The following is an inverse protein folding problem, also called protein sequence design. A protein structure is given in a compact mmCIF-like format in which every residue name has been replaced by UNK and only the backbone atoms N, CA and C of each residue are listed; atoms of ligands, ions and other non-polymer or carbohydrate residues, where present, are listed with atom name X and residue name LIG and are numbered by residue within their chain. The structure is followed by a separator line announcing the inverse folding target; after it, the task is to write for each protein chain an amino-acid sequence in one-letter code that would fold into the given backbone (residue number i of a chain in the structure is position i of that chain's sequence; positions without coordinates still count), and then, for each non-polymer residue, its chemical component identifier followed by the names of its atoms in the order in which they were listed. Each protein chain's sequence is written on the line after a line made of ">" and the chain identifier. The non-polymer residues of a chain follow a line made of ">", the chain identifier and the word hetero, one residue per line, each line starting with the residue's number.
data_IF_745665865726
#
_entry.id   IF_745665865726
#
_cell.length_a   1.000
_cell.length_b   1.000
_cell.length_c   1.000
_cell.angle_alpha   90.00
_cell.angle_beta   90.00
_cell.angle_gamma   90.00
#
_symmetry.space_group_name_H-M   'P 1'
#
loop_
_entity.id
_entity.type
_entity.pdbx_description
1 polymer ?
#
# COMPACT_ATOMS: atom_id res chain seq x y z
N UNK A 1 2.81 8.22 2.31
CA UNK A 1 2.62 7.10 1.47
C UNK A 1 1.92 6.00 1.80
N UNK A 2 0.31 6.01 1.54
CA UNK A 2 -0.84 5.00 2.35
C UNK A 2 -0.57 3.70 1.86
N UNK A 3 0.27 3.22 1.75
CA UNK A 3 0.12 1.49 0.60
C UNK A 3 1.60 1.42 0.13
N UNK A 4 2.27 0.82 1.01
CA UNK A 4 3.66 -0.07 0.43
C UNK A 4 3.61 -1.11 0.54
N UNK A 5 4.62 -2.19 0.42
CA UNK A 5 5.28 -3.49 1.07
C UNK A 5 6.67 -3.58 0.85
N UNK A 6 7.00 -2.72 1.45
CA UNK A 6 8.96 -1.78 1.29
C UNK A 6 9.51 -3.36 1.71
N UNK A 7 9.14 -4.20 3.36
CA UNK A 7 9.91 -5.16 3.72
C UNK A 7 9.26 -6.71 2.92
N UNK A 8 10.93 -7.03 2.01
CA UNK A 8 10.50 -8.45 0.96
C UNK A 8 11.96 -8.39 0.85
N UNK A 9 12.34 -9.67 0.46
CA UNK A 9 13.32 -10.26 -0.08
C UNK A 9 13.09 -10.65 -1.41
N UNK A 10 14.30 -10.39 -2.15
CA UNK A 10 14.73 -10.80 -3.64
C UNK A 10 14.79 -9.42 -4.59
N UNK A 11 14.71 -9.67 -5.95
CA UNK A 11 14.18 -8.90 -6.67
C UNK A 11 13.57 -9.68 -7.92
N UNK A 12 12.49 -9.15 -9.18
CA UNK A 12 11.59 -9.48 -9.84
C UNK A 12 12.26 -9.08 -11.32
N UNK A 13 13.26 -8.19 -11.60
CA UNK A 13 13.62 -7.52 -12.17
C UNK A 13 13.76 -8.47 -13.90
N UNK A 14 14.16 -10.01 -13.64
CA UNK A 14 14.22 -10.94 -14.47
C UNK A 14 12.47 -11.36 -15.42
N UNK A 15 11.66 -11.36 -14.60
CA UNK A 15 10.55 -11.53 -14.77
C UNK A 15 10.26 -10.24 -14.84
N UNK A 16 10.10 -9.25 -14.96
CA UNK A 16 9.69 -7.81 -15.67
C UNK A 16 10.59 -7.85 -17.15
N UNK A 17 11.42 -8.46 -17.52
CA UNK A 17 12.06 -8.46 -18.72
C UNK A 17 10.77 -9.53 -19.48
N UNK A 18 10.38 -10.48 -18.56
CA UNK A 18 9.65 -11.42 -19.17
C UNK A 18 8.26 -10.95 -20.06
N UNK A 19 7.77 -10.33 -19.19
CA UNK A 19 6.74 -9.76 -19.59
C UNK A 19 7.17 -8.21 -20.07
N UNK A 20 8.25 -7.49 -20.69
CA UNK A 20 8.12 -6.49 -21.49
C UNK A 20 8.42 -7.56 -22.74
N UNK A 21 8.81 -8.32 -23.00
CA UNK A 21 8.58 -9.72 -24.20
C UNK A 21 7.51 -10.08 -24.13
N UNK A 22 5.88 -9.79 -23.74
CA UNK A 22 4.86 -10.48 -24.07
C UNK A 22 5.13 -11.94 -23.27
N UNK A 23 5.60 -12.43 -22.57
CA UNK A 23 5.19 -13.35 -22.04
C UNK A 23 4.07 -13.53 -20.59
N UNK A 24 3.02 -14.35 -20.86
CA UNK A 24 2.18 -14.58 -20.26
C UNK A 24 2.45 -14.70 -18.43
N UNK A 25 1.56 -14.46 -17.83
CA UNK A 25 1.41 -14.49 -16.24
C UNK A 25 1.64 -15.89 -15.70
N UNK A 26 1.05 -16.75 -16.42
CA UNK A 26 0.71 -18.29 -16.13
C UNK A 26 2.27 -18.51 -16.85
N UNK A 27 2.94 -18.18 -17.48
CA UNK A 27 4.31 -18.65 -18.50
C UNK A 27 4.94 -18.32 -17.27
N UNK A 28 4.86 -17.40 -16.70
CA UNK A 28 6.06 -16.53 -15.75
C UNK A 28 6.12 -17.79 -14.39
N UNK A 29 4.75 -17.90 -13.99
CA UNK A 29 4.22 -18.81 -12.92
C UNK A 29 5.12 -20.40 -13.17
N UNK A 30 4.90 -20.84 -14.19
CA UNK A 30 5.40 -22.11 -14.60
C UNK A 30 6.85 -22.32 -14.30
N UNK A 31 7.62 -21.43 -14.39
CA UNK A 31 9.19 -20.53 -14.30
C UNK A 31 9.26 -20.83 -12.84
N UNK A 32 8.41 -20.75 -12.01
CA UNK A 32 8.90 -20.58 -10.50
C UNK A 32 8.58 -19.16 -10.01
N UNK A 33 8.37 -18.04 -11.16
CA UNK A 33 8.30 -16.79 -10.94
C UNK A 33 6.78 -16.41 -10.02
N UNK A 34 6.64 -14.98 -10.32
CA UNK A 34 4.98 -14.44 -9.16
C UNK A 34 5.35 -14.03 -7.66
N UNK A 35 4.36 -13.64 -7.11
CA UNK A 35 4.64 -13.71 -5.60
C UNK A 35 5.29 -14.94 -4.97
N UNK A 36 5.33 -16.04 -5.66
CA UNK A 36 6.08 -17.14 -4.64
C UNK A 36 7.70 -17.17 -4.39
N UNK A 37 7.73 -16.42 -5.62
CA UNK A 37 9.56 -16.10 -5.50
C UNK A 37 10.02 -15.45 -4.70
N UNK A 38 9.09 -14.01 -4.40
CA UNK A 38 9.27 -12.83 -3.46
C UNK A 38 8.83 -13.47 -2.12
N UNK A 39 8.21 -14.16 -1.61
CA UNK A 39 7.82 -15.78 -0.58
C UNK A 39 8.66 -16.23 -0.37
N UNK A 40 9.53 -16.86 -1.28
CA UNK A 40 10.76 -17.87 -0.92
C UNK A 40 11.85 -17.17 -0.67
N UNK A 41 12.11 -16.05 -1.06
CA UNK A 41 13.52 -14.92 -1.03
C UNK A 41 13.66 -14.53 0.20
N UNK A 42 12.04 -14.02 0.86
CA UNK A 42 12.07 -13.50 1.77
C UNK A 42 12.07 -14.32 2.81
N UNK A 43 11.44 -15.70 2.97
CA UNK A 43 11.56 -16.54 4.35
C UNK A 43 12.94 -16.98 4.49
N UNK A 44 13.60 -16.77 3.34
CA UNK A 44 15.14 -17.17 3.42
C UNK A 44 16.15 -16.00 4.23
N UNK A 45 15.44 -15.20 4.26
CA UNK A 45 16.06 -13.67 4.61
C UNK A 45 16.50 -13.31 6.32
N UNK A 46 17.44 -13.55 7.04
CA UNK A 46 17.45 -12.94 8.11
C UNK A 46 16.80 -11.64 9.11
N UNK A 47 16.43 -11.17 9.73
CA UNK A 47 15.72 -10.00 10.25
C UNK A 47 17.05 -8.88 10.17
N UNK A 48 18.21 -8.90 9.79
CA UNK A 48 19.33 -7.53 9.86
C UNK A 48 19.23 -7.64 8.65
N UNK A 49 19.28 -8.73 7.46
CA UNK A 49 19.11 -8.04 6.00
C UNK A 49 17.72 -7.92 5.79
N UNK A 50 16.57 -8.04 6.20
CA UNK A 50 15.17 -7.76 5.99
C UNK A 50 15.46 -6.17 6.29
N UNK A 51 15.98 -5.98 7.36
CA UNK A 51 15.85 -4.91 8.30
C UNK A 51 16.22 -3.86 7.72
N UNK A 52 17.87 -4.18 7.58
CA UNK A 52 18.63 -2.90 6.12
C UNK A 52 18.23 -2.95 4.68
N UNK A 53 17.73 -4.00 4.00
CA UNK A 53 16.92 -3.70 3.13
C UNK A 53 15.88 -2.57 3.57
N UNK A 54 14.81 -2.95 3.89
CA UNK A 54 13.22 -2.22 4.44
C UNK A 54 14.18 -0.72 4.96
N UNK A 55 15.15 -0.27 5.49
CA UNK A 55 15.44 1.01 5.73
C UNK A 55 15.95 1.34 4.50
N UNK A 56 17.19 0.79 3.47
CA UNK A 56 17.01 1.27 2.25
C UNK A 56 16.25 1.79 1.47
N UNK A 57 14.78 1.65 1.92
CA UNK A 57 13.73 1.80 0.50
C UNK A 57 13.14 3.17 1.54
N UNK A 58 13.18 3.39 2.83
CA UNK A 58 12.73 4.13 4.06
C UNK A 58 13.70 5.35 3.55
N UNK A 59 14.24 5.47 3.58
CA UNK A 59 16.08 6.64 2.84
C UNK A 59 15.58 7.12 1.71
N UNK A 60 14.75 5.92 0.77
CA UNK A 60 15.05 6.66 -0.67
C UNK A 60 13.71 7.31 -0.52
N UNK A 61 12.46 6.45 0.27
CA UNK A 61 10.74 7.54 -0.12
C UNK A 61 11.06 9.10 0.69
N UNK A 62 11.93 9.20 1.96
CA UNK A 62 12.07 9.97 2.74
C UNK A 62 12.86 10.99 1.98
N UNK A 63 13.68 10.98 0.82
CA UNK A 63 13.92 11.50 -0.27
C UNK A 63 13.18 12.65 -1.33
N UNK A 64 11.88 11.74 -1.70
CA UNK A 64 10.89 12.04 -2.33
C UNK A 64 9.95 12.82 -1.21
N UNK A 65 10.17 13.04 0.19
CA UNK A 65 8.98 14.00 0.67
C UNK A 65 7.92 13.29 1.68
N UNK A 66 8.50 11.71 1.36
CA UNK A 66 7.74 10.94 2.62
C UNK A 66 8.22 10.84 3.76
N UNK A 67 7.11 11.20 4.76
CA UNK A 67 7.02 11.39 6.12
C UNK A 67 6.40 10.50 6.95
N UNK A 68 5.21 9.64 6.21
CA UNK A 68 4.90 8.42 6.72
C UNK A 68 4.13 7.27 5.89
N UNK A 69 4.60 6.43 6.02
CA UNK A 69 4.33 5.25 5.21
C UNK A 69 3.54 3.87 5.81
N UNK A 70 2.67 3.29 4.85
CA UNK A 70 2.00 2.04 5.68
C UNK A 70 3.22 0.95 5.14
N UNK A 71 3.37 0.10 5.67
CA UNK A 71 4.11 -1.17 5.58
C UNK A 71 3.03 -1.99 5.87
N UNK A 72 2.79 -2.95 4.48
CA UNK A 72 2.23 -3.99 4.61
C UNK A 72 2.92 -5.32 4.82
N UNK A 73 2.40 -6.48 5.58
CA UNK A 73 3.21 -7.78 5.45
C UNK A 73 3.00 -8.54 3.97
N UNK A 74 2.67 -10.12 4.01
CA UNK A 74 1.90 -10.35 3.10
C UNK A 74 3.12 -11.18 1.97
N UNK A 75 4.74 -11.32 2.38
CA UNK A 75 5.45 -11.88 1.90
C UNK A 75 6.03 -13.01 2.44
N UNK A 76 5.76 -13.37 3.94
CA UNK A 76 5.80 -14.37 4.25
C UNK A 76 4.66 -15.49 3.95
N UNK A 77 3.67 -15.49 4.13
CA UNK A 77 2.24 -16.30 4.30
C UNK A 77 2.61 -17.42 4.86
N UNK A 78 3.42 -17.61 6.01
CA UNK A 78 3.59 -18.58 7.10
C UNK A 78 3.56 -17.47 8.64
N UNK A 79 3.72 -18.39 9.68
CA UNK A 79 3.61 -17.64 10.79
C UNK A 79 4.67 -16.54 11.31
N UNK A 80 6.28 -17.49 10.73
CA UNK A 80 7.26 -16.87 11.34
C UNK A 80 7.78 -15.80 10.54
N UNK A 81 8.08 -15.91 9.24
CA UNK A 81 8.13 -14.93 8.67
C UNK A 81 6.97 -13.47 8.39
N UNK A 82 6.01 -13.82 8.09
CA UNK A 82 4.60 -12.91 8.54
C UNK A 82 5.04 -12.00 9.88
N UNK A 83 5.16 -12.35 11.10
CA UNK A 83 5.86 -12.08 12.46
C UNK A 83 7.11 -11.50 11.89
N UNK A 84 7.74 -11.63 11.29
CA UNK A 84 9.47 -11.43 11.13
C UNK A 84 9.02 -9.98 10.37
N UNK A 85 8.59 -9.82 9.21
CA UNK A 85 7.78 -8.69 8.78
C UNK A 85 7.31 -7.30 9.76
N UNK A 86 6.68 -7.74 10.56
CA UNK A 86 5.72 -7.06 11.34
C UNK A 86 6.85 -6.52 12.83
N UNK A 87 7.45 -7.34 12.75
CA UNK A 87 8.69 -6.69 13.81
C UNK A 87 9.71 -5.88 13.10
N UNK A 88 10.14 -5.95 11.82
CA UNK A 88 11.07 -5.45 11.27
C UNK A 88 10.15 -4.11 11.14
N UNK A 89 9.17 -3.56 10.76
CA UNK A 89 8.44 -2.24 10.93
C UNK A 89 8.52 -1.55 12.32
N UNK A 90 8.05 -2.57 13.13
CA UNK A 90 8.37 -1.77 14.09
C UNK A 90 9.71 -1.28 14.71
N UNK A 91 10.36 -2.31 14.38
CA UNK A 91 11.99 -1.64 15.04
C UNK A 91 12.29 -0.54 14.42
N UNK A 92 11.88 -0.49 13.03
CA UNK A 92 12.09 0.67 12.06
C UNK A 92 11.27 2.02 12.63
N UNK A 93 10.43 1.52 12.97
CA UNK A 93 9.62 2.99 13.63
C UNK A 93 9.68 3.05 15.02
N UNK A 94 10.16 2.37 15.34
CA UNK A 94 10.95 2.78 16.95
C UNK A 94 12.67 3.02 17.34
N UNK A 95 12.92 3.35 15.95
CA UNK A 95 14.33 3.74 15.86
C UNK A 95 14.04 5.59 15.98
N UNK A 96 15.32 5.66 16.96
CA UNK A 96 15.29 7.25 17.42
C UNK A 96 15.90 8.35 16.30
N UNK A 97 15.87 7.57 15.24
CA UNK A 97 16.55 8.64 13.88
C UNK A 97 15.99 8.00 13.03
N UNK A 98 14.66 7.83 12.85
CA UNK A 98 14.03 7.90 12.23
C UNK A 98 13.52 8.68 10.92
N UNK A 99 13.54 8.39 9.75
CA UNK A 99 12.95 9.84 8.93
C UNK A 99 11.23 9.71 8.78
N UNK A 100 10.76 8.49 8.84
CA UNK A 100 9.50 8.34 8.16
C UNK A 100 8.83 7.23 9.43
N UNK A 101 7.30 7.89 9.58
CA UNK A 101 6.63 6.83 10.50
C UNK A 101 6.01 6.01 9.94
N UNK A 102 6.01 4.47 10.43
CA UNK A 102 5.77 3.47 9.99
C UNK A 102 4.05 3.24 10.40
N UNK A 103 2.94 3.10 9.94
CA UNK A 103 2.07 2.19 9.79
C UNK A 103 1.75 0.61 9.61
N UNK A 104 2.00 -0.07 10.46
CA UNK A 104 2.04 -1.30 10.10
C UNK A 104 0.66 -2.43 9.91
N UNK A 105 0.57 -3.20 8.69
CA UNK A 105 -1.20 -3.19 8.54
C UNK A 105 -0.07 -4.61 8.25
N UNK A 106 -0.86 -5.88 8.94
CA UNK A 106 -1.10 -7.32 8.27
C UNK A 106 -1.74 -7.66 7.43
N UNK A 107 -1.34 -8.18 6.31
CA UNK A 107 -1.56 -8.32 4.51
C UNK A 107 -1.31 -10.33 4.76
N UNK A 108 -1.16 -11.29 5.89
CA UNK A 108 -1.29 -12.42 5.18
C UNK A 108 -2.46 -13.06 4.46
N UNK A 109 -3.17 -12.64 4.09
CA UNK A 109 -3.93 -13.11 2.86
C UNK A 109 -3.81 -12.10 1.47
N UNK A 110 -2.63 -12.04 1.43
CA UNK A 110 -1.82 -11.63 0.02
C UNK A 110 -2.15 -12.57 -1.16
N UNK A 111 -1.69 -13.45 -0.29
CA UNK A 111 -1.76 -14.95 -1.95
C UNK A 111 -2.16 -16.09 -0.99
N UNK A 112 -2.61 -17.29 -1.43
CA UNK A 112 -2.50 -18.32 -1.09
C UNK A 112 -1.22 -19.22 -1.12
N UNK A 113 -0.85 -19.25 -0.21
CA UNK A 113 0.62 -20.46 0.20
C UNK A 113 0.36 -21.56 -0.30
N UNK A 114 1.69 -22.01 -1.02
CA UNK A 114 1.45 -23.46 -1.46
C UNK A 114 1.15 -24.75 -0.86
N UNK A 115 1.49 -24.87 0.46
CA UNK A 115 1.33 -25.30 1.51
C UNK A 115 -0.13 -25.37 1.96
N UNK A 116 -0.87 -24.49 1.30
CA UNK A 116 -2.53 -24.63 1.40
C UNK A 116 -3.77 -24.90 0.52
N UNK A 117 -2.35 -24.62 -1.19
CA UNK A 117 -2.94 -25.12 -2.53
C UNK A 117 -4.21 -26.01 -2.50
N UNK A 118 -5.51 -25.17 -2.51
CA UNK A 118 -7.00 -25.40 -2.68
C UNK A 118 -7.62 -25.70 -1.65
N UNK A 119 -6.69 -25.31 -0.81
CA UNK A 119 -7.76 -25.22 0.48
C UNK A 119 -7.61 -23.89 1.37
N UNK A 120 -8.40 -22.79 0.29
CA UNK A 120 -8.29 -21.29 0.86
C UNK A 120 -8.88 -21.33 2.72
N UNK A 121 -10.16 -21.87 2.69
CA UNK A 121 -11.14 -21.89 4.02
C UNK A 121 -10.08 -21.91 5.41
N UNK A 122 -9.40 -23.10 5.00
CA UNK A 122 -8.86 -23.35 5.70
C UNK A 122 -7.16 -22.40 6.41
N UNK A 123 -6.39 -22.12 5.32
CA UNK A 123 -6.01 -20.57 5.30
C UNK A 123 -6.46 -19.40 6.46
N UNK A 124 -7.48 -19.34 5.85
CA UNK A 124 -8.39 -18.03 6.27
C UNK A 124 -8.56 -18.17 7.62
N UNK A 125 -9.05 -19.76 8.04
CA UNK A 125 -8.81 -20.33 9.37
C UNK A 125 -7.68 -20.20 10.07
N UNK A 126 -6.55 -20.38 9.80
CA UNK A 126 -5.29 -20.12 10.36
C UNK A 126 -4.47 -18.46 10.74
N UNK A 127 -5.21 -18.04 9.57
CA UNK A 127 -5.06 -16.18 9.79
C UNK A 127 -5.66 -15.62 10.90
N UNK A 128 -7.06 -16.02 11.37
CA UNK A 128 -7.70 -16.03 12.16
C UNK A 128 -7.73 -16.51 13.62
N UNK A 129 -7.59 -17.71 13.54
CA UNK A 129 -6.95 -18.40 14.92
C UNK A 129 -5.83 -18.41 15.49
N UNK A 130 -4.65 -18.21 14.33
CA UNK A 130 -3.58 -18.02 14.66
C UNK A 130 -2.37 -17.05 15.14
N UNK A 131 -2.69 -16.22 14.03
CA UNK A 131 -2.51 -15.07 13.18
C UNK A 131 -2.88 -13.16 13.87
N UNK A 132 -4.17 -13.15 13.79
CA UNK A 132 -4.80 -12.47 14.75
C UNK A 132 -4.59 -11.76 16.01
N UNK A 133 -4.78 -13.00 16.92
CA UNK A 133 -4.57 -12.78 18.12
C UNK A 133 -2.95 -12.32 18.21
N UNK A 134 -2.43 -13.34 18.05
CA UNK A 134 -0.83 -13.24 18.32
C UNK A 134 -0.33 -11.63 18.04
N UNK A 135 -0.81 -11.60 16.33
CA UNK A 135 -0.46 -9.77 16.08
C UNK A 135 -1.01 -8.41 17.17
N UNK A 136 -1.91 -9.02 17.73
CA UNK A 136 -2.88 -8.19 18.42
C UNK A 136 -2.30 -8.05 19.97
N UNK A 137 -2.07 -9.10 20.62
CA UNK A 137 -0.89 -9.29 22.05
C UNK A 137 0.07 -8.51 22.00
N UNK A 138 0.62 -8.98 20.55
CA UNK A 138 2.17 -8.22 20.50
C UNK A 138 2.27 -7.05 20.27
N UNK A 139 1.25 -6.02 19.93
CA UNK A 139 1.13 -4.82 19.03
C UNK A 139 1.88 -4.63 17.57
N UNK A 140 1.79 -5.63 16.80
CA UNK A 140 2.31 -5.45 16.20
C UNK A 140 1.84 -4.93 14.55
N UNK A 141 0.67 -5.29 14.23
CA UNK A 141 0.00 -4.18 13.92
C UNK A 141 -1.26 -3.82 14.07
N UNK A 142 -1.23 -2.64 13.36
CA UNK A 142 -2.74 -1.69 13.63
C UNK A 142 -3.77 -1.97 12.66
N UNK A 143 -3.62 -2.29 11.18
CA UNK A 143 -4.53 -2.62 10.17
C UNK A 143 -4.44 -3.72 9.75
N UNK A 144 -5.30 -4.79 9.45
CA UNK A 144 -5.58 -6.04 8.55
C UNK A 144 -6.13 -5.56 7.44
N UNK A 145 -5.62 -6.21 6.23
CA UNK A 145 -5.94 -6.35 4.89
C UNK A 145 -6.15 -7.70 4.17
N UNK A 146 -6.99 -7.51 3.08
CA UNK A 146 -6.81 -8.92 2.42
C UNK A 146 -7.08 -8.34 1.03
N UNK A 147 -6.45 -9.21 0.33
CA UNK A 147 -6.38 -9.49 -1.68
C UNK A 147 -7.84 -9.79 -2.11
N UNK A 148 -8.25 -8.82 -1.88
CA UNK A 148 -10.12 -9.29 -2.28
C UNK A 148 -9.86 -9.50 -3.80
N UNK A 149 -9.87 -10.45 -4.75
CA UNK A 149 -9.38 -10.78 -5.90
C UNK A 149 -10.21 -12.14 -6.59
N UNK A 150 -10.54 -12.42 -7.86
CA UNK A 150 -10.97 -13.31 -8.62
C UNK A 150 -9.30 -14.21 -8.34
N UNK A 151 -9.10 -15.10 -8.20
CA UNK A 151 -8.22 -16.42 -7.76
C UNK A 151 -7.20 -16.57 -6.82
N UNK A 152 -7.48 -14.93 -5.48
CA UNK A 152 -7.22 -15.04 -4.90
C UNK A 152 -8.19 -15.47 -3.94
N UNK A 153 -8.01 -14.55 -3.05
CA UNK A 153 -9.30 -14.43 -1.99
C UNK A 153 -10.87 -13.98 -2.44
N UNK A 154 -12.05 -15.04 -2.28
CA UNK A 154 -13.05 -15.05 -2.22
C UNK A 154 -13.72 -13.23 -1.66
N UNK A 155 -14.94 -12.83 -1.91
CA UNK A 155 -15.73 -11.60 -1.21
C UNK A 155 -16.30 -12.35 -0.40
N UNK A 156 -16.57 -13.70 0.15
CA UNK A 156 -17.00 -14.46 1.55
C UNK A 156 -15.64 -14.98 2.39
N UNK A 157 -14.75 -15.06 1.84
CA UNK A 157 -13.02 -15.67 2.62
C UNK A 157 -13.07 -13.93 2.99
N UNK A 158 -12.94 -13.16 2.66
CA UNK A 158 -12.54 -12.05 2.64
C UNK A 158 -13.44 -11.01 3.90
N UNK A 159 -15.19 -11.20 3.61
CA UNK A 159 -15.49 -10.88 4.90
C UNK A 159 -15.17 -11.67 6.11
N UNK A 160 -15.19 -12.99 6.22
CA UNK A 160 -14.70 -13.61 7.65
C UNK A 160 -13.72 -13.13 8.12
N UNK A 161 -12.47 -12.89 6.91
CA UNK A 161 -11.46 -12.83 7.89
C UNK A 161 -11.91 -11.14 8.34
N UNK A 162 -11.46 -10.10 7.70
CA UNK A 162 -11.91 -9.04 8.09
C UNK A 162 -13.07 -8.27 9.84
N UNK A 163 -14.18 -9.35 9.36
CA UNK A 163 -14.91 -9.32 10.33
C UNK A 163 -14.33 -9.83 11.84
N UNK A 164 -13.31 -11.08 11.51
CA UNK A 164 -12.44 -10.94 12.73
C UNK A 164 -11.57 -10.28 13.01
N UNK A 165 -11.23 -9.91 12.03
CA UNK A 165 -10.08 -8.94 12.29
C UNK A 165 -10.60 -7.55 13.03
N UNK A 166 -11.76 -7.22 12.96
CA UNK A 166 -12.76 -5.91 13.06
C UNK A 166 -12.66 -6.46 14.96
N UNK A 167 -13.37 -7.79 15.22
CA UNK A 167 -13.62 -8.61 16.74
C UNK A 167 -12.23 -8.03 17.38
N UNK A 168 -11.20 -8.45 16.86
CA UNK A 168 -9.77 -8.04 17.25
C UNK A 168 -9.35 -6.85 17.54
N UNK A 169 -10.09 -6.07 17.01
CA UNK A 169 -9.75 -4.27 17.29
C UNK A 169 -8.88 -3.65 16.13
N UNK A 170 -8.45 -4.39 15.01
CA UNK A 170 -7.58 -4.14 13.48
C UNK A 170 -8.56 -2.82 12.93
N UNK A 171 -7.70 -1.77 12.63
CA UNK A 171 -8.50 -1.31 11.23
C UNK A 171 -8.58 -1.84 9.81
N UNK A 172 -9.83 -1.79 9.34
CA UNK A 172 -9.93 -2.65 8.10
C UNK A 172 -9.01 -1.83 6.80
N UNK A 173 -8.52 -2.99 5.66
CA UNK A 173 -8.61 -2.40 4.70
C UNK A 173 -8.73 -3.66 3.66
N UNK A 174 -8.79 -3.16 2.44
CA UNK A 174 -8.71 -3.83 1.11
C UNK A 174 -8.00 -3.53 0.10
N UNK A 175 -6.95 -4.53 -0.39
CA UNK A 175 -6.80 -4.39 -2.11
C UNK A 175 -8.55 -4.82 -2.70
N UNK A 176 -8.69 -3.98 -3.48
CA UNK A 176 -10.24 -4.41 -4.13
C UNK A 176 -10.49 -4.07 -5.87
N UNK A 177 -10.93 -4.96 -6.34
CA UNK A 177 -11.21 -5.02 -7.63
C UNK A 177 -10.01 -4.22 -8.96
N UNK A 178 -8.87 -4.86 -8.51
CA UNK A 178 -7.37 -4.71 -9.01
C UNK A 178 -7.66 -5.31 -10.12
N UNK A 179 -7.68 -6.21 -10.60
CA UNK A 179 -8.07 -7.43 -11.75
C UNK A 179 -9.22 -7.44 -12.25
N UNK A 180 -10.34 -7.37 -11.17
CA UNK A 180 -11.84 -7.70 -12.14
C UNK A 180 -12.67 -6.75 -11.36
N UNK A 181 -13.90 -6.57 -11.71
CA UNK A 181 -14.83 -6.31 -10.87
C UNK A 181 -15.45 -7.02 -9.82
N UNK A 182 -14.96 -7.48 -8.78
CA UNK A 182 -15.70 -8.53 -7.75
C UNK A 182 -16.77 -7.91 -6.98
N UNK A 183 -16.65 -6.75 -6.71
CA UNK A 183 -17.52 -5.98 -5.57
C UNK A 183 -16.19 -5.90 -4.34
N UNK A 184 -15.60 -5.55 -4.35
CA UNK A 184 -14.62 -5.31 -2.87
C UNK A 184 -14.79 -4.05 -2.83
N UNK A 185 -14.82 -2.96 -3.93
CA UNK A 185 -15.53 -1.39 -3.31
C UNK A 185 -16.98 -1.54 -2.15
N UNK A 186 -17.57 -2.92 -2.65
CA UNK A 186 -18.60 -2.86 -1.94
C UNK A 186 -18.35 -3.47 -0.97
N UNK A 187 -17.54 -4.53 -0.60
CA UNK A 187 -17.21 -4.85 1.01
C UNK A 187 -16.65 -3.91 1.27
N UNK A 188 -15.78 -3.52 0.83
CA UNK A 188 -15.13 -2.23 2.01
C UNK A 188 -16.29 -1.64 2.37
N UNK A 189 -17.13 -1.06 2.00
CA UNK A 189 -18.18 -0.33 2.51
C UNK A 189 -18.93 -0.76 3.31
N UNK A 190 -19.74 -1.99 3.09
CA UNK A 190 -19.93 -2.99 3.96
C UNK A 190 -19.83 -2.90 5.66
N UNK A 191 -18.22 -3.27 5.56
CA UNK A 191 -17.78 -4.17 6.38
C UNK A 191 -17.05 -2.36 7.51
N UNK A 192 -17.39 -0.85 6.80
CA UNK A 192 -17.20 0.21 7.09
C UNK A 192 -15.09 -0.14 7.08
N UNK A 193 -14.66 -0.46 6.48
CA UNK A 193 -13.03 -0.34 6.13
C UNK A 193 -13.04 1.10 5.88
N UNK A 194 -11.45 1.62 6.36
CA UNK A 194 -10.75 2.49 6.37
C UNK A 194 -10.25 3.25 4.99
N UNK A 195 -9.91 2.29 4.58
CA UNK A 195 -9.59 2.43 2.84
C UNK A 195 -9.96 1.07 2.11
N UNK A 196 -10.28 1.29 0.75
CA UNK A 196 -10.35 0.17 -0.55
C UNK A 196 -9.64 0.86 -1.60
N UNK A 197 -8.14 0.05 -2.08
CA UNK A 197 -7.00 0.38 -2.48
C UNK A 197 -6.78 -0.46 -3.90
N UNK A 198 -6.24 -0.24 -5.11
CA UNK A 198 -6.54 -0.37 -6.21
C UNK A 198 -7.54 0.24 -7.25
N UNK A 199 -8.65 -0.34 -7.06
CA UNK A 199 -9.74 0.03 -7.82
C UNK A 199 -10.28 0.40 -9.12
N UNK A 200 -9.13 -0.68 -9.85
CA UNK A 200 -9.31 -0.20 -11.14
C UNK A 200 -10.62 -0.17 -11.85
N UNK A 201 -11.07 -1.50 -11.35
CA UNK A 201 -12.47 -2.12 -11.68
C UNK A 201 -13.37 -2.04 -10.94
N UNK A 202 -13.71 -0.90 -10.27
CA UNK A 202 -14.42 -0.52 -9.49
C UNK A 202 -15.95 -0.32 -10.16
N UNK A 203 -16.96 -0.50 -9.51
CA UNK A 203 -18.35 -0.43 -10.19
C UNK A 203 -18.96 0.77 -9.67
N UNK A 204 -19.72 1.52 -10.57
CA UNK A 204 -20.31 2.89 -10.15
C UNK A 204 -21.31 2.86 -8.83
N UNK A 205 -21.49 1.35 -8.70
CA UNK A 205 -22.46 0.74 -7.22
C UNK A 205 -21.07 0.95 -6.13
N UNK A 206 -20.16 0.12 -6.51
CA UNK A 206 -18.92 0.37 -5.51
C UNK A 206 -18.84 2.10 -5.25
N UNK A 207 -18.07 2.73 -5.78
CA UNK A 207 -17.65 3.92 -6.30
C UNK A 207 -19.08 4.94 -5.05
N UNK A 208 -20.37 4.50 -5.29
CA UNK A 208 -21.47 5.40 -4.84
C UNK A 208 -21.38 4.85 -2.71
N UNK A 209 -21.28 3.70 -3.00
CA UNK A 209 -21.02 2.42 -1.44
C UNK A 209 -19.98 3.21 -0.87
N UNK A 210 -18.43 3.65 -1.10
CA UNK A 210 -17.79 4.01 -0.36
C UNK A 210 -17.72 5.35 -0.10
N UNK A 211 -18.28 6.21 -1.35
CA UNK A 211 -18.41 7.60 -0.63
C UNK A 211 -19.59 7.60 0.18
N UNK A 212 -20.31 6.69 0.03
CA UNK A 212 -21.76 7.46 1.27
C UNK A 212 -20.97 6.26 3.06
N UNK A 213 -20.12 5.48 2.87
CA UNK A 213 -19.73 4.88 3.73
C UNK A 213 -18.55 5.93 4.28
N UNK A 214 -17.70 6.66 3.53
CA UNK A 214 -16.96 7.37 4.21
C UNK A 214 -15.11 6.55 3.48
N UNK A 215 -15.43 6.00 3.06
CA UNK A 215 -14.22 4.91 2.96
C UNK A 215 -12.77 5.53 1.67
N UNK A 216 -11.62 5.71 1.86
CA UNK A 216 -11.53 6.38 1.32
C UNK A 216 -10.62 5.06 0.45
N UNK A 217 -10.65 6.10 -1.10
CA UNK A 217 -10.35 5.62 -2.49
C UNK A 217 -8.80 5.66 -2.62
N UNK A 218 -7.83 4.70 -2.10
CA UNK A 218 -6.27 4.85 -2.34
C UNK A 218 -6.25 4.09 -3.61
N UNK A 219 -5.48 5.18 -4.62
CA UNK A 219 -5.20 4.95 -5.79
C UNK A 219 -4.14 4.80 -5.62
N UNK A 220 -3.25 3.79 -6.98
CA UNK A 220 -1.84 3.25 -7.07
C UNK A 220 -1.72 3.65 -8.87
N UNK A 221 -1.53 4.92 -9.32
CA UNK A 221 -0.89 4.73 -10.23
C UNK A 221 -0.15 4.42 -10.94
N UNK A 222 1.11 4.29 -10.68
CA UNK A 222 2.40 3.42 -10.69
C UNK A 222 1.99 1.89 -11.13
N UNK A 223 1.69 1.04 -10.23
CA UNK A 223 1.38 0.01 -10.55
C UNK A 223 -0.11 0.12 -12.14
N UNK A 224 -0.72 0.66 -11.88
CA UNK A 224 -1.60 0.33 -13.13
C UNK A 224 -0.60 0.84 -14.26
N UNK A 225 0.54 2.08 -14.30
CA UNK A 225 1.67 1.98 -15.22
C UNK A 225 1.92 0.94 -15.81
N UNK A 226 2.61 0.07 -14.42
CA UNK A 226 3.89 -0.73 -15.04
C UNK A 226 3.56 -2.10 -15.21
N UNK A 227 2.22 -2.44 -15.12
CA UNK A 227 1.32 -3.48 -15.51
C UNK A 227 0.56 -2.74 -16.96
N UNK A 228 0.79 -2.26 -16.97
CA UNK A 228 -0.35 -1.85 -18.23
C UNK A 228 -1.85 -1.81 -18.51
N UNK A 229 -2.21 -1.76 -17.11
CA UNK A 229 -3.27 -1.72 -16.95
C UNK A 229 -4.06 -0.16 -17.36
N UNK A 230 -5.52 -0.71 -17.45
CA UNK A 230 -6.35 0.98 -17.28
C UNK A 230 -6.24 1.28 -16.05
N UNK A 231 -6.20 2.91 -16.06
CA UNK A 231 -6.20 3.62 -14.76
C UNK A 231 -7.66 3.63 -13.78
N UNK A 232 -7.78 3.80 -12.29
CA UNK A 232 -8.98 3.71 -11.81
C UNK A 232 -9.42 4.95 -12.20
N UNK A 233 -10.61 5.19 -12.08
CA UNK A 233 -11.51 6.40 -12.28
C UNK A 233 -11.17 7.18 -11.41
N UNK A 234 -10.33 8.18 -11.03
CA UNK A 234 -9.78 9.09 -9.83
C UNK A 234 -11.10 10.15 -10.04
N UNK A 235 -10.92 10.55 -11.40
CA UNK A 235 -11.88 12.19 -11.38
C UNK A 235 -13.39 11.23 -10.76
N UNK A 236 -13.94 10.53 -11.34
CA UNK A 236 -15.63 9.85 -11.21
C UNK A 236 -15.93 9.80 -9.48
N UNK A 237 -14.55 9.34 -8.70
CA UNK A 237 -14.39 8.79 -7.47
C UNK A 237 -14.59 10.04 -7.08
N UNK A 238 -13.65 11.24 -7.16
CA UNK A 238 -13.86 12.69 -6.33
C UNK A 238 -15.48 13.20 -6.47
N UNK A 239 -15.97 13.27 -8.15
CA UNK A 239 -17.32 13.73 -8.34
C UNK A 239 -18.52 13.13 -7.81
N UNK A 240 -17.90 11.84 -7.51
CA UNK A 240 -19.06 10.73 -6.23
C UNK A 240 -18.99 11.37 -5.11
N UNK A 241 -18.24 12.09 -4.43
CA UNK A 241 -17.17 12.06 -2.75
C UNK A 241 -16.91 11.47 -2.12
N UNK A 242 -16.19 10.89 -3.29
CA UNK A 242 -14.84 9.78 -2.35
C UNK A 242 -13.61 10.50 -2.04
N UNK A 243 -13.39 10.30 -0.44
CA UNK A 243 -11.84 11.00 -0.18
C UNK A 243 -10.59 10.19 -0.95
N UNK A 244 -10.30 10.71 -2.50
CA UNK A 244 -8.97 9.86 -2.33
C UNK A 244 -7.74 10.24 -2.01
N UNK A 245 -7.15 8.96 -1.95
CA UNK A 245 -5.92 8.92 -1.64
C UNK A 245 -4.80 8.60 -2.95
N UNK A 246 -3.66 8.84 -2.95
CA UNK A 246 -2.57 8.16 -3.44
C UNK A 246 -1.39 7.77 -2.87
N UNK A 247 -1.15 6.26 -3.40
CA UNK A 247 0.05 6.20 -2.92
C UNK A 247 1.08 4.93 -4.12
N UNK A 248 2.04 4.54 -3.55
CA UNK A 248 3.22 4.27 -4.85
C UNK A 248 3.12 3.08 -5.12
N UNK A 249 2.16 2.22 -4.22
CA UNK A 249 1.98 0.39 -4.10
C UNK A 249 3.93 -0.08 -4.09
N UNK A 250 4.85 0.56 -3.53
CA UNK A 250 6.21 -0.01 -3.75
C UNK A 250 6.26 -1.42 -3.06
N UNK A 251 6.34 -2.28 -4.21
CA UNK A 251 6.85 -3.72 -4.14
C UNK A 251 7.69 -4.58 -5.27
N UNK A 252 7.83 -5.58 -5.05
CA UNK A 252 9.20 -6.18 -5.92
C UNK A 252 8.05 -6.73 -7.25
N UNK A 253 6.82 -7.04 -7.24
CA UNK A 253 6.26 -7.74 -8.28
C UNK A 253 5.86 -6.88 -9.38
N UNK A 254 4.79 -5.82 -8.54
CA UNK A 254 4.08 -4.95 -9.60
C UNK A 254 4.62 -3.93 -9.89
N UNK A 255 5.04 -3.40 -9.02
CA UNK A 255 5.86 -2.01 -9.04
C UNK A 255 6.98 -1.58 -8.00
N UNK A 256 8.13 -1.66 -8.65
CA UNK A 256 9.47 -1.55 -7.49
C UNK A 256 10.01 0.05 -8.05
N UNK A 257 8.66 0.98 -7.56
CA UNK A 257 9.17 2.20 -7.55
C UNK A 257 8.56 3.24 -6.29
N UNK A 258 9.35 3.90 -5.55
CA UNK A 258 8.78 4.61 -4.91
C UNK A 258 8.29 6.10 -5.10
N UNK A 259 8.43 6.15 -6.70
CA UNK A 259 8.67 7.83 -7.17
C UNK A 259 7.38 8.71 -7.19
N UNK A 260 7.38 9.31 -5.75
CA UNK A 260 5.99 10.25 -5.71
C UNK A 260 5.84 11.22 -7.28
N UNK A 261 6.96 11.66 -7.26
CA UNK A 261 7.32 12.87 -8.63
C UNK A 261 6.43 11.89 -9.70
N UNK A 262 6.75 10.69 -10.31
CA UNK A 262 5.52 10.21 -11.23
C UNK A 262 4.70 10.12 -10.77
N UNK A 263 4.05 8.99 -9.30
CA UNK A 263 2.46 9.37 -9.03
C UNK A 263 1.30 10.80 -9.18
N UNK A 264 2.17 11.47 -8.86
CA UNK A 264 1.91 12.89 -9.12
C UNK A 264 1.46 13.31 -10.87
N UNK A 265 2.46 12.67 -11.37
CA UNK A 265 2.52 12.63 -12.83
C UNK A 265 1.08 12.28 -13.40
N UNK A 266 1.02 10.92 -13.33
CA UNK A 266 0.40 10.05 -13.57
C UNK A 266 -1.11 10.14 -13.06
N UNK A 267 -1.30 10.36 -12.18
CA UNK A 267 -3.12 11.33 -11.40
C UNK A 267 -3.10 12.16 -12.06
N UNK A 268 -2.29 13.47 -12.43
CA UNK A 268 -3.43 14.70 -12.97
C UNK A 268 -3.36 14.24 -14.30
N UNK A 269 -2.29 13.43 -15.42
CA UNK A 269 -2.58 13.22 -16.56
C UNK A 269 -3.51 11.96 -17.62
N UNK A 270 -3.62 10.95 -16.29
CA UNK A 270 -4.34 9.95 -16.69
C UNK A 270 -5.17 9.64 -15.85
N UNK A 271 -5.86 10.40 -14.67
CA UNK A 271 -7.06 10.31 -13.72
C UNK A 271 -7.71 11.56 -13.74
N UNK A 272 -7.22 12.21 -14.60
CA UNK A 272 -7.67 13.86 -14.36
C UNK A 272 -8.19 14.55 -13.37
N UNK A 273 -7.17 14.34 -12.51
CA UNK A 273 -7.00 15.18 -11.32
C UNK A 273 -6.48 16.30 -11.37
N UNK A 274 -6.58 17.33 -10.68
CA UNK A 274 -6.03 18.40 -10.25
C UNK A 274 -4.59 18.56 -9.59
N UNK A 275 -3.87 19.51 -9.75
CA UNK A 275 -2.67 19.46 -8.97
C UNK A 275 -2.66 19.88 -7.35
N UNK A 276 -4.35 20.92 -7.02
CA UNK A 276 -4.72 20.45 -5.82
C UNK A 276 -5.06 19.48 -5.03
N UNK A 277 -6.25 18.50 -6.19
CA UNK A 277 -6.18 17.32 -5.55
C UNK A 277 -5.29 16.71 -5.61
N UNK A 278 -4.44 15.64 -6.29
CA UNK A 278 -3.30 15.46 -6.15
C UNK A 278 -2.42 15.88 -4.48
N UNK A 279 -2.38 17.24 -4.62
CA UNK A 279 -1.22 17.05 -3.19
C UNK A 279 -2.35 16.84 -1.97
N UNK A 280 -3.54 16.84 -2.26
CA UNK A 280 -4.86 16.88 -1.17
C UNK A 280 -4.78 15.11 -1.06
N UNK A 281 -4.46 14.31 -1.92
CA UNK A 281 -4.23 13.29 -2.12
C UNK A 281 -3.43 11.84 -1.38
N UNK A 282 -2.12 13.06 -1.56
CA UNK A 282 -0.81 12.78 -0.78
C UNK A 282 -0.60 13.22 0.44
N UNK A 283 -1.69 14.44 0.87
CA UNK A 283 -1.49 14.52 2.08
C UNK A 283 -2.39 14.36 3.06
N UNK A 284 -3.38 15.22 3.07
CA UNK A 284 -4.65 14.86 4.04
C UNK A 284 -5.45 13.91 3.69
N UNK A 285 -5.67 13.10 2.83
CA UNK A 285 -6.16 12.33 2.55
C UNK A 285 -5.42 10.88 2.34
N UNK A 286 -4.22 11.00 1.89
CA UNK A 286 -2.80 9.77 2.24
C UNK A 286 -3.05 10.15 3.98
N UNK A 287 -2.91 10.45 4.85
CA UNK A 287 -3.33 10.82 6.47
C UNK A 287 -4.20 10.40 6.70
N UNK A 288 -5.89 10.53 6.18
CA UNK A 288 -6.76 9.53 6.29
C UNK A 288 -6.75 8.20 5.94
N UNK A 289 -6.23 8.11 5.25
CA UNK A 289 -5.99 6.33 5.32
C UNK A 289 -5.37 5.71 5.73
N UNK A 290 -4.37 6.34 6.70
CA UNK A 290 -3.83 5.82 7.59
C UNK A 290 -4.38 5.75 9.28
N UNK A 291 -5.47 6.81 8.75
CA UNK A 291 -6.22 7.53 10.36
C UNK A 291 -5.29 8.30 11.44
N UNK A 292 -4.64 8.88 10.83
CA UNK A 292 -3.53 10.15 10.80
C UNK A 292 -3.58 11.41 10.53
N UNK A 293 -5.31 11.72 10.08
CA UNK A 293 -5.30 13.24 9.56
C UNK A 293 -5.97 14.24 10.65
N UNK A 294 -6.01 13.85 11.71
CA UNK A 294 -6.13 15.04 12.88
C UNK A 294 -4.55 15.09 13.05
N UNK A 295 -3.31 14.23 13.09
CA UNK A 295 -2.31 14.74 13.40
C UNK A 295 -0.96 15.11 12.55
N UNK A 296 -1.64 14.79 10.98
CA UNK A 296 -0.63 15.20 10.34
C UNK A 296 -1.59 15.60 8.74
N UNK A 297 -0.73 15.40 7.42
CA UNK A 297 -1.58 15.83 6.26
C UNK A 297 -1.82 17.42 5.87
N UNK A 298 -1.72 18.09 6.91
CA UNK A 298 -2.18 19.57 6.89
C UNK A 298 -0.79 20.50 7.63
N UNK A 299 -1.03 21.33 7.21
CA UNK A 299 -0.11 22.74 8.38
C UNK A 299 -1.28 23.32 8.78
N UNK A 300 -1.36 22.76 10.09
CA UNK A 300 -2.20 23.42 11.18
C UNK A 300 -1.56 23.61 12.39
N UNK A 301 -2.03 24.28 13.30
CA UNK A 301 -1.66 24.29 14.67
C UNK A 301 -2.03 23.21 15.71
N UNK A 302 -0.70 22.42 16.41
CA UNK A 302 -1.07 21.50 16.88
C UNK A 302 -0.95 19.88 16.17
N UNK A 303 -0.94 19.99 15.00
CA UNK A 303 -0.07 18.72 14.01
C UNK A 303 1.11 18.98 14.22
N UNK A 304 1.75 17.68 13.89
CA UNK A 304 3.03 17.28 13.65
C UNK A 304 3.87 18.07 12.23
N UNK A 305 4.97 18.56 12.93
CA UNK A 305 6.18 19.51 11.98
C UNK A 305 6.45 18.55 10.93
N UNK A 306 5.86 17.77 10.04
CA UNK A 306 6.26 17.43 8.81
C UNK A 306 5.59 18.04 7.84
N UNK A 307 6.92 18.24 6.74
CA UNK A 307 7.05 19.46 5.88
C UNK A 307 8.04 18.80 4.95
N UNK A 308 7.58 19.40 3.32
CA UNK A 308 8.54 19.21 2.16
C UNK A 308 9.00 20.71 2.07
N UNK A 309 10.28 21.01 1.44
CA UNK A 309 10.82 22.46 0.74
C UNK A 309 10.75 21.67 -0.45
N UNK A 310 10.13 22.45 -1.63
CA UNK A 310 10.18 22.15 -3.09
C UNK A 310 11.66 23.30 -3.11
N UNK A 311 12.04 22.72 -4.39
CA UNK A 311 13.10 23.70 -5.48
C UNK A 311 12.30 24.87 -6.18
N UNK A 312 11.20 25.31 -5.61
CA UNK A 312 9.94 26.51 -6.27
C UNK A 312 8.89 26.82 -5.75
N UNK A 313 9.02 28.33 -5.63
CA UNK A 313 7.61 29.09 -5.58
C UNK A 313 6.32 28.64 -5.65
N UNK A 314 6.58 27.57 -6.92
CA UNK A 314 5.39 27.47 -7.57
C UNK A 314 4.95 25.65 -7.46
N UNK A 315 4.08 25.31 -6.89
CA UNK A 315 3.83 24.14 -6.98
C UNK A 315 3.19 23.22 -8.26
N UNK A 316 2.67 24.01 -9.38
CA UNK A 316 2.57 23.73 -10.54
C UNK A 316 3.81 22.57 -11.74
N UNK A 317 5.20 22.85 -10.75
CA UNK A 317 5.79 22.24 -11.27
C UNK A 317 5.95 20.86 -11.37
N UNK A 318 5.25 20.37 -9.85
CA UNK A 318 5.37 18.88 -9.56
C UNK A 318 4.70 18.04 -10.52
N UNK A 319 3.36 18.12 -11.72
CA UNK A 319 3.15 17.23 -12.46
C UNK A 319 4.16 17.57 -13.60
N UNK A 320 4.50 19.02 -13.58
CA UNK A 320 4.76 19.19 -15.29
C UNK A 320 6.79 19.11 -15.00
N UNK A 321 7.36 18.85 -14.06
CA UNK A 321 8.53 18.14 -13.92
C UNK A 321 8.52 16.67 -13.99
N UNK A 322 7.89 15.74 -15.29
CA UNK A 322 7.80 14.26 -14.88
C UNK A 322 8.81 13.37 -14.41
N UNK A 323 8.44 13.09 -13.03
CA UNK A 323 9.19 12.18 -12.34
C UNK A 323 10.35 12.22 -12.03
N UNK A 324 10.58 13.84 -11.81
CA UNK A 324 11.93 14.88 -11.24
C UNK A 324 11.45 15.18 -9.76
N UNK A 325 12.64 14.95 -9.31
CA UNK A 325 12.27 14.83 -7.90
C UNK A 325 12.62 16.72 -7.64
N UNK A 326 11.53 17.57 -7.40
CA UNK A 326 11.71 18.64 -6.29
C UNK A 326 11.71 19.30 -5.24
N UNK A 327 11.94 17.93 -4.22
CA UNK A 327 12.45 17.79 -2.85
C UNK A 327 13.80 18.37 -2.63
N UNK A 328 14.06 19.55 -1.45
CA UNK A 328 14.97 19.78 -0.95
C UNK A 328 15.41 19.22 0.13
N UNK A 329 14.20 19.34 0.72
CA UNK A 329 14.83 19.17 1.77
C UNK A 329 13.00 18.39 2.36
N UNK A 330 13.17 16.98 3.54
CA UNK A 330 12.49 17.17 4.13
C UNK A 330 12.52 16.95 5.61
N UNK A 331 11.25 17.61 6.47
CA UNK A 331 11.21 17.79 7.78
C UNK A 331 10.05 16.84 8.52
N UNK A 332 11.06 16.07 9.20
CA UNK A 332 9.78 15.06 9.95
C UNK A 332 10.11 15.82 11.45
N UNK A 333 8.91 15.93 12.04
CA UNK A 333 8.59 15.97 13.75
C UNK A 333 9.80 17.16 13.69
N UNK A 334 9.74 18.07 12.97
CA UNK A 334 11.00 19.64 13.08
C UNK A 334 12.25 18.84 12.65
N UNK A 335 12.58 17.61 12.99
CA UNK A 335 14.01 17.22 11.96
C UNK A 335 14.19 17.48 10.79
N UNK A 336 15.66 17.92 10.39
CA UNK A 336 15.67 18.35 8.98
C UNK A 336 16.79 17.72 8.05
N UNK A 337 16.12 17.07 6.98
CA UNK A 337 16.76 16.10 6.04
C UNK A 337 16.60 16.27 5.40
N UNK A 338 17.85 16.64 4.94
CA UNK A 338 18.59 17.41 3.29
C UNK A 338 18.41 16.25 2.35
N UNK A 339 17.84 16.49 1.10
CA UNK A 339 17.86 15.99 -0.43
C UNK A 339 19.05 15.68 -1.04
N UNK A 340 20.10 15.16 -0.71
CA UNK A 340 21.38 15.63 -1.64
C UNK A 340 21.46 15.35 -3.32
#
# INVERSE_FOLDING_TARGET
>A
DSHTHFVFGGERSEEFSWRLKGESYMSIMERGGGIASTVKATRQMNFLKLRSAAEGFLKKMSAMGVTTVEGKSGYGLDRETELLQLKIMRSLNNDEHKRIDIVSTFLGAHALPEEYKGRGDEYIDFLIREMLPVIRENELAECCDVFCEQGVFSIEQSRRLLQAAKEHGFILKLHADEIVSLGGAELAAELGALSADHLLHASDAGIRAMADAGVVATLLPLTAFALKEPYARGREMIDAGCAVALATDLNPGSCFSGSIPLTIALACIYMQMSIEETITALTLNGAAALQRADRIGSIEVGKQGDFIILNSDNYHILPYYIGMNCVIMTIKGGMLYPVA
#
